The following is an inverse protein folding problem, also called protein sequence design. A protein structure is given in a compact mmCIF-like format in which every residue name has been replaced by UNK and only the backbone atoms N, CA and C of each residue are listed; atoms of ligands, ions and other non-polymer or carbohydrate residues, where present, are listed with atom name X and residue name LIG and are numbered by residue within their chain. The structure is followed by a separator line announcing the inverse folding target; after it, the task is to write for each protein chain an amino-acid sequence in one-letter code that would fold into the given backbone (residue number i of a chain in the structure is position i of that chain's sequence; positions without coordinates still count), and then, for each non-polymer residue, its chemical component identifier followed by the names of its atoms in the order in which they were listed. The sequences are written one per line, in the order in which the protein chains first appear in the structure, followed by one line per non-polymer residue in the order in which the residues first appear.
data_IF_160210054461
#
_entry.id   IF_160210054461
#
_cell.length_a   1.000
_cell.length_b   1.000
_cell.length_c   1.000
_cell.angle_alpha   90.00
_cell.angle_beta   90.00
_cell.angle_gamma   90.00
#
_symmetry.space_group_name_H-M   'P 1'
#
loop_
_entity.id
_entity.type
_entity.pdbx_description
1 polymer ?
#
# COMPACT_ATOMS: atom_id res chain seq x y z
N UNK A 1 60.80 39.66 -5.55
CA UNK A 1 59.67 40.71 -4.31
C UNK A 1 58.61 40.94 -4.78
N UNK A 2 57.87 39.61 -4.49
CA UNK A 2 56.00 40.31 -4.28
C UNK A 2 56.37 39.58 -3.19
N UNK A 3 54.80 40.62 -2.27
CA UNK A 3 54.88 39.99 -0.64
C UNK A 3 53.96 39.14 -0.40
N UNK A 4 53.71 38.78 0.58
CA UNK A 4 53.03 37.91 1.46
C UNK A 4 51.91 38.67 1.58
N UNK A 5 50.30 38.65 1.44
CA UNK A 5 49.16 39.16 2.20
C UNK A 5 48.90 37.23 2.40
N UNK A 6 48.50 37.01 3.38
CA UNK A 6 47.44 36.51 4.10
C UNK A 6 46.66 37.50 4.62
N UNK A 7 44.73 37.28 5.26
CA UNK A 7 44.18 36.13 5.51
C UNK A 7 42.80 36.12 4.27
N UNK A 8 42.14 35.14 4.21
CA UNK A 8 40.81 34.91 4.95
C UNK A 8 40.40 33.33 5.23
N UNK A 9 40.09 32.91 6.50
CA UNK A 9 39.25 31.82 6.71
C UNK A 9 38.15 32.11 6.48
N UNK A 10 37.16 31.33 5.23
CA UNK A 10 35.90 31.60 5.18
C UNK A 10 35.60 30.55 5.89
N UNK A 11 34.89 30.91 6.97
CA UNK A 11 34.25 30.11 8.34
C UNK A 11 33.29 29.58 7.69
N UNK A 12 33.33 28.06 7.00
CA UNK A 12 32.11 27.27 6.41
C UNK A 12 30.91 26.99 8.04
N UNK A 13 30.27 27.48 8.21
CA UNK A 13 28.87 27.11 9.26
C UNK A 13 28.70 25.65 8.89
N UNK A 14 29.06 24.64 9.31
CA UNK A 14 28.56 23.28 9.47
C UNK A 14 27.02 23.81 9.97
N UNK A 15 25.71 24.68 9.16
CA UNK A 15 24.80 23.86 9.34
C UNK A 15 24.59 22.83 9.11
N UNK A 16 24.46 22.33 10.69
CA UNK A 16 23.83 20.62 10.86
C UNK A 16 22.19 21.36 10.53
N UNK A 17 21.85 21.24 9.20
CA UNK A 17 19.85 20.68 9.27
C UNK A 17 19.73 19.76 9.75
N UNK A 18 19.73 19.87 11.43
CA UNK A 18 18.33 18.83 11.33
C UNK A 18 17.55 18.87 10.65
N UNK A 19 17.82 17.33 9.80
CA UNK A 19 16.48 17.16 8.94
C UNK A 19 15.56 16.52 10.35
N UNK A 20 14.20 17.77 10.10
CA UNK A 20 13.36 16.73 11.18
C UNK A 20 13.36 14.95 10.93
N UNK A 21 13.90 14.62 11.77
CA UNK A 21 13.56 12.62 11.66
C UNK A 21 12.29 12.49 11.25
N UNK A 22 12.05 11.53 9.92
CA UNK A 22 10.82 11.54 9.65
C UNK A 22 10.14 11.06 11.00
N UNK A 23 8.57 11.95 11.02
CA UNK A 23 7.65 11.38 12.11
C UNK A 23 6.85 10.28 11.33
N UNK A 24 8.14 9.45 12.52
CA UNK A 24 7.76 7.57 13.06
C UNK A 24 6.09 8.00 13.02
N UNK A 25 5.28 7.89 11.94
CA UNK A 25 3.77 7.22 12.76
C UNK A 25 3.81 6.50 13.62
N UNK A 26 4.40 6.45 14.46
CA UNK A 26 3.85 5.83 16.10
C UNK A 26 2.48 5.17 15.86
N UNK A 27 2.83 3.24 15.45
CA UNK A 27 1.42 2.92 15.95
C UNK A 27 0.56 3.06 15.79
N UNK A 28 -0.63 2.41 14.70
CA UNK A 28 -1.11 2.96 14.06
C UNK A 28 -1.99 1.37 14.78
N UNK A 29 -2.09 1.86 16.12
CA UNK A 29 -2.21 0.68 17.50
C UNK A 29 -3.66 -0.07 17.37
N UNK A 30 -4.86 0.52 16.11
CA UNK A 30 -6.03 -0.04 16.03
C UNK A 30 -6.23 -0.52 14.67
N UNK A 31 -6.68 -1.55 14.09
CA UNK A 31 -7.08 -1.50 12.87
C UNK A 31 -7.86 0.16 11.83
N UNK A 32 -9.09 0.34 12.79
CA UNK A 32 -9.50 1.48 12.47
C UNK A 32 -8.83 3.22 12.58
N UNK A 33 -7.91 2.73 13.08
CA UNK A 33 -6.54 3.99 13.14
C UNK A 33 -6.14 3.80 11.83
N UNK A 34 -5.70 3.21 11.67
CA UNK A 34 -5.08 2.76 10.02
C UNK A 34 -6.39 3.01 9.16
N UNK A 35 -7.06 3.10 9.00
CA UNK A 35 -7.84 3.43 8.12
C UNK A 35 -8.18 4.72 8.13
N UNK A 36 -8.64 5.70 9.57
CA UNK A 36 -8.67 7.06 9.49
C UNK A 36 -7.34 7.81 9.20
N UNK A 37 -6.04 7.43 9.65
CA UNK A 37 -4.93 7.81 9.20
C UNK A 37 -5.05 7.79 7.54
N UNK A 38 -5.27 6.74 6.72
CA UNK A 38 -4.86 6.50 5.42
C UNK A 38 -5.92 7.59 4.49
N UNK A 39 -7.34 7.19 5.13
CA UNK A 39 -7.88 8.33 4.90
C UNK A 39 -7.69 10.55 5.06
N UNK A 40 -7.53 10.50 6.19
CA UNK A 40 -6.93 12.21 6.54
C UNK A 40 -6.02 12.38 5.85
N UNK A 41 -4.63 11.38 5.76
CA UNK A 41 -3.56 11.25 4.68
C UNK A 41 -3.38 11.80 3.31
N UNK A 42 -4.32 10.96 2.54
CA UNK A 42 -5.09 11.53 1.33
C UNK A 42 -5.73 12.81 1.36
N UNK A 43 -6.83 13.06 1.81
CA UNK A 43 -7.39 13.95 1.58
C UNK A 43 -6.70 15.30 1.87
N UNK A 44 -5.68 15.27 2.98
CA UNK A 44 -4.89 16.38 3.18
C UNK A 44 -3.88 16.55 2.16
N UNK A 45 -3.49 15.78 1.22
CA UNK A 45 -2.35 15.80 0.10
C UNK A 45 -0.83 15.58 0.76
N UNK A 46 -0.74 14.53 1.63
CA UNK A 46 0.18 14.17 2.66
C UNK A 46 0.53 12.77 1.93
N UNK A 47 1.37 12.10 0.68
CA UNK A 47 1.72 11.14 0.00
C UNK A 47 2.47 10.08 0.98
N UNK A 48 3.57 10.25 1.48
CA UNK A 48 4.52 9.77 2.30
C UNK A 48 2.91 9.27 3.71
N UNK A 49 2.57 9.81 4.41
CA UNK A 49 1.72 9.58 5.66
C UNK A 49 0.42 8.43 5.07
N UNK A 50 0.07 8.88 3.95
CA UNK A 50 -0.83 8.21 3.48
C UNK A 50 -0.21 6.42 3.05
N UNK A 51 0.98 6.41 1.91
CA UNK A 51 1.37 5.27 1.95
C UNK A 51 2.18 4.57 3.26
N UNK A 52 2.77 5.37 4.30
CA UNK A 52 2.85 4.44 5.46
C UNK A 52 1.76 4.15 6.49
N UNK A 53 0.50 4.53 5.87
CA UNK A 53 -1.06 3.54 6.31
C UNK A 53 -1.00 2.89 5.42
N UNK A 54 -0.52 2.02 4.67
CA UNK A 54 -0.73 1.40 3.87
C UNK A 54 0.27 0.08 3.59
N UNK A 55 0.09 -1.49 3.12
CA UNK A 55 1.13 -2.11 3.72
C UNK A 55 2.10 -2.02 1.87
N UNK A 56 3.51 -1.59 2.42
CA UNK A 56 3.77 -1.09 1.41
C UNK A 56 4.43 -1.86 0.23
N UNK A 57 3.84 -3.33 -0.08
CA UNK A 57 4.08 -3.94 -0.91
C UNK A 57 3.48 -4.50 -1.57
N UNK A 58 1.71 -4.04 -1.14
CA UNK A 58 0.31 -4.03 -1.77
C UNK A 58 0.50 -3.09 -2.71
N UNK A 59 1.10 -1.70 -2.21
CA UNK A 59 1.13 -0.77 -3.26
C UNK A 59 1.78 -0.49 -4.01
N UNK A 60 3.17 -1.31 -3.93
CA UNK A 60 4.67 -1.83 -5.42
C UNK A 60 3.97 -2.48 -5.70
N UNK A 61 2.70 -3.45 -5.62
CA UNK A 61 2.35 -4.57 -6.85
C UNK A 61 1.05 -3.39 -7.23
N UNK A 62 0.38 -3.08 -6.64
CA UNK A 62 -0.73 -1.67 -7.32
C UNK A 62 -0.33 -1.43 -8.24
N UNK A 63 0.22 -0.24 -7.93
CA UNK A 63 1.27 0.85 -8.59
C UNK A 63 2.11 -0.01 -10.48
N UNK A 64 2.62 -0.95 -9.92
CA UNK A 64 3.63 -1.25 -10.66
C UNK A 64 2.82 -1.89 -11.59
N UNK A 65 1.80 -3.09 -11.23
CA UNK A 65 0.25 -3.48 -11.97
C UNK A 65 -0.40 -2.18 -13.12
N UNK A 66 -0.94 -1.64 -12.61
CA UNK A 66 -1.98 -0.63 -13.09
C UNK A 66 -1.01 0.13 -14.12
N UNK A 67 0.20 0.43 -14.00
CA UNK A 67 0.92 1.43 -14.65
C UNK A 67 1.89 0.56 -15.85
N UNK A 68 1.40 -0.64 -15.44
CA UNK A 68 2.11 -1.65 -16.76
C UNK A 68 3.23 -2.00 -16.80
N UNK A 69 3.90 -1.76 -15.70
CA UNK A 69 5.42 -1.10 -15.01
C UNK A 69 6.32 -2.42 -15.97
N UNK A 70 7.48 -2.52 -15.97
CA UNK A 70 8.15 -3.62 -16.34
C UNK A 70 8.67 -4.77 -14.95
N UNK A 71 9.30 -5.79 -15.43
CA UNK A 71 9.21 -6.41 -14.35
C UNK A 71 10.30 -5.96 -13.06
N UNK A 72 11.14 -5.42 -13.58
CA UNK A 72 12.78 -5.01 -13.14
C UNK A 72 12.18 -3.71 -12.10
N UNK A 73 11.34 -2.51 -12.72
CA UNK A 73 10.67 -1.68 -11.73
C UNK A 73 9.60 -1.94 -11.26
N UNK A 74 9.25 -3.24 -10.77
CA UNK A 74 8.14 -3.77 -9.97
C UNK A 74 8.65 -4.12 -9.21
N UNK A 75 10.34 -4.96 -8.98
CA UNK A 75 11.02 -5.86 -8.42
C UNK A 75 11.88 -4.16 -7.60
N UNK A 76 11.82 -3.60 -8.20
CA UNK A 76 12.62 -1.95 -7.28
C UNK A 76 11.60 -1.33 -6.64
N UNK A 77 10.29 -1.44 -6.64
CA UNK A 77 9.10 -0.80 -5.92
C UNK A 77 9.46 -1.66 -4.77
N UNK A 78 9.17 -3.06 -4.87
CA UNK A 78 9.36 -4.15 -4.01
C UNK A 78 10.37 -4.01 -3.23
N UNK A 79 11.41 -3.68 -3.58
CA UNK A 79 13.03 -3.65 -2.91
C UNK A 79 12.75 -2.03 -1.99
N UNK A 80 13.20 -1.32 -2.80
CA UNK A 80 13.36 -0.18 -2.33
C UNK A 80 12.29 0.58 -2.33
N UNK A 81 10.87 0.24 -1.92
CA UNK A 81 10.12 1.31 -2.02
C UNK A 81 9.24 2.07 -3.14
N UNK A 82 8.07 2.52 -3.38
CA UNK A 82 8.06 3.28 -4.42
C UNK A 82 8.34 4.35 -4.43
N UNK A 83 8.70 5.54 -5.20
CA UNK A 83 9.45 6.61 -5.08
C UNK A 83 8.13 7.77 -4.85
N UNK A 84 8.66 8.54 -4.21
CA UNK A 84 7.35 9.69 -2.98
C UNK A 84 6.63 10.18 -4.27
N UNK A 85 7.86 10.76 -5.33
CA UNK A 85 6.69 11.43 -6.54
C UNK A 85 5.78 10.50 -7.23
N UNK A 86 5.59 9.38 -7.25
CA UNK A 86 4.39 7.66 -7.78
C UNK A 86 3.73 8.22 -6.70
N UNK A 87 4.16 7.78 -5.27
CA UNK A 87 3.10 7.99 -4.51
C UNK A 87 2.54 9.42 -4.50
N UNK A 88 2.65 10.75 -4.60
CA UNK A 88 2.25 11.67 -4.58
C UNK A 88 1.03 11.82 -5.87
N UNK A 89 1.64 11.54 -7.00
CA UNK A 89 0.91 11.29 -8.35
C UNK A 89 -0.49 10.45 -8.26
N UNK A 90 -0.41 9.28 -7.66
CA UNK A 90 -1.00 7.82 -7.54
C UNK A 90 -2.10 8.93 -6.32
N UNK A 91 -1.53 8.95 -5.32
CA UNK A 91 -2.87 9.64 -4.34
C UNK A 91 -3.73 10.87 -4.45
N UNK A 92 -3.08 11.58 -5.08
CA UNK A 92 -3.89 12.72 -6.10
C UNK A 92 -4.82 12.35 -7.29
N UNK A 93 -4.59 11.57 -7.64
CA UNK A 93 -5.54 10.67 -8.31
C UNK A 93 -6.50 10.21 -8.26
N UNK A 94 -6.52 9.38 -6.89
CA UNK A 94 -7.15 8.36 -6.03
C UNK A 94 -7.93 9.18 -5.35
N UNK A 95 -7.78 10.52 -4.68
CA UNK A 95 -8.13 11.50 -4.23
C UNK A 95 -9.23 12.23 -5.20
N UNK A 96 -9.08 12.64 -6.05
CA UNK A 96 -9.64 13.22 -7.33
C UNK A 96 -11.06 12.11 -7.84
N UNK A 97 -10.20 10.64 -7.63
CA UNK A 97 -11.16 9.75 -8.45
C UNK A 97 -12.55 9.25 -7.13
N UNK A 98 -11.90 9.51 -5.98
CA UNK A 98 -13.25 9.25 -5.30
C UNK A 98 -14.26 10.04 -5.05
N UNK A 99 -13.72 11.72 -5.23
CA UNK A 99 -14.65 12.81 -4.77
C UNK A 99 -15.43 13.03 -6.05
N UNK A 100 -14.60 12.66 -7.25
CA UNK A 100 -15.79 12.42 -8.61
C UNK A 100 -16.61 11.34 -8.54
N UNK A 101 -16.55 9.95 -7.94
CA UNK A 101 -17.37 9.30 -7.99
C UNK A 101 -18.42 9.46 -6.18
N UNK A 102 -17.95 9.96 -5.25
CA UNK A 102 -18.88 9.91 -3.67
C UNK A 102 -19.49 11.00 -4.41
N UNK A 103 -18.45 12.54 -4.50
CA UNK A 103 -18.96 13.88 -4.52
C UNK A 103 -18.63 14.13 -3.31
N UNK A 104 -17.90 13.64 -2.28
CA UNK A 104 -17.05 13.92 -1.33
C UNK A 104 -15.61 13.80 -1.09
N UNK A 105 -14.72 14.43 -0.03
CA UNK A 105 -13.74 13.63 0.90
C UNK A 105 -14.00 12.06 0.87
N UNK A 106 -12.40 11.81 1.14
CA UNK A 106 -12.92 10.14 1.75
C UNK A 106 -12.68 10.24 2.98
N UNK A 107 -12.35 10.97 3.79
CA UNK A 107 -11.99 11.69 5.38
C UNK A 107 -13.51 12.24 6.03
N UNK A 108 -14.56 12.37 5.27
CA UNK A 108 -16.44 12.35 5.43
C UNK A 108 -16.82 10.64 5.39
N UNK A 109 -15.79 9.56 5.06
CA UNK A 109 -16.66 8.47 5.61
C UNK A 109 -16.52 7.86 7.06
N UNK A 110 -17.21 7.11 7.60
CA UNK A 110 -17.64 6.83 9.04
C UNK A 110 -17.07 5.30 8.98
N UNK A 111 -16.25 5.57 9.80
CA UNK A 111 -15.36 4.29 10.11
C UNK A 111 -16.04 3.39 11.79
N UNK A 112 -15.98 2.29 11.11
CA UNK A 112 -17.04 1.34 12.17
C UNK A 112 -16.08 0.56 12.82
N UNK A 113 -16.17 -0.22 13.79
CA UNK A 113 -16.07 -1.02 14.49
C UNK A 113 -15.45 -2.41 14.08
N UNK A 114 -13.71 -2.56 13.84
CA UNK A 114 -13.20 -3.73 13.33
C UNK A 114 -13.38 -5.02 13.75
N UNK A 115 -13.19 -6.33 12.80
CA UNK A 115 -13.46 -7.81 13.31
C UNK A 115 -11.89 -8.32 12.93
N UNK A 116 -11.61 -8.50 13.85
CA UNK A 116 -10.07 -9.20 13.59
C UNK A 116 -10.17 -10.64 13.54
N UNK A 117 -9.33 -11.65 12.67
CA UNK A 117 -8.87 -12.83 12.06
C UNK A 117 -7.50 -12.87 11.31
N UNK A 118 -7.32 -14.23 12.01
CA UNK A 118 -5.99 -14.57 11.07
C UNK A 118 -6.72 -15.44 10.24
N UNK A 119 -5.11 -15.34 8.80
CA UNK A 119 -4.87 -16.03 7.70
C UNK A 119 -4.00 -16.20 7.16
N UNK A 120 -3.49 -17.13 6.81
CA UNK A 120 -2.23 -17.67 6.25
C UNK A 120 -0.95 -17.11 7.37
N UNK A 121 -1.13 -16.95 8.74
CA UNK A 121 -0.22 -16.78 9.90
C UNK A 121 0.29 -15.63 10.02
N UNK A 122 -0.91 -14.50 9.22
CA UNK A 122 -1.02 -13.09 9.43
C UNK A 122 -2.24 -12.63 10.10
N UNK A 123 -2.43 -11.61 10.89
CA UNK A 123 -3.39 -11.20 11.63
C UNK A 123 -4.06 -10.08 10.63
N UNK A 124 -5.26 -9.82 9.88
CA UNK A 124 -6.18 -8.84 9.72
C UNK A 124 -7.20 -8.86 10.45
N UNK A 125 -7.76 -7.01 9.55
CA UNK A 125 -8.97 -6.77 10.36
C UNK A 125 -9.72 -6.35 9.02
N UNK A 126 -11.12 -6.55 9.46
CA UNK A 126 -12.34 -5.82 8.33
C UNK A 126 -12.67 -4.78 9.27
N UNK A 127 -12.44 -3.85 9.00
CA UNK A 127 -13.20 -2.45 8.80
C UNK A 127 -14.31 -1.87 8.37
N UNK A 128 -15.28 -1.78 8.71
CA UNK A 128 -16.47 -1.26 7.71
C UNK A 128 -16.31 0.45 7.25
N UNK A 129 -16.75 0.44 6.23
CA UNK A 129 -17.20 1.94 6.06
C UNK A 129 -17.87 2.38 5.40
N UNK A 130 -18.49 3.76 5.89
CA UNK A 130 -20.04 3.73 5.39
C UNK A 130 -20.46 5.01 4.66
N UNK A 131 -21.12 5.27 4.06
CA UNK A 131 -21.64 6.54 3.50
C UNK A 131 -22.67 6.70 3.87
N UNK A 132 -23.25 7.90 5.04
CA UNK A 132 -24.31 8.29 5.62
C UNK A 132 -25.44 7.49 5.73
N UNK A 133 -25.54 5.89 5.97
CA UNK A 133 -26.30 5.17 6.31
C UNK A 133 -26.90 4.10 5.07
N UNK A 134 -26.24 4.26 3.90
CA UNK A 134 -25.41 2.50 3.33
C UNK A 134 -25.26 1.80 3.90
N UNK A 135 -25.66 0.56 2.97
CA UNK A 135 -24.76 -0.64 3.86
C UNK A 135 -23.06 -0.16 3.02
N UNK A 136 -22.11 -0.33 4.13
CA UNK A 136 -20.91 -0.48 4.38
C UNK A 136 -19.97 -0.85 3.49
N UNK A 137 -19.38 -0.22 2.34
CA UNK A 137 -17.64 -1.68 2.11
C UNK A 137 -16.89 -1.63 3.17
N UNK A 138 -16.30 -2.17 2.90
CA UNK A 138 -14.93 -2.55 3.86
C UNK A 138 -13.73 -2.75 3.57
N UNK A 139 -12.85 -1.75 4.41
CA UNK A 139 -11.33 -2.31 4.35
C UNK A 139 -10.98 -2.96 4.94
N UNK A 140 -9.38 -3.48 4.50
CA UNK A 140 -8.97 -4.88 5.42
C UNK A 140 -8.22 -3.99 5.84
N UNK A 141 -7.25 -4.48 6.96
CA UNK A 141 -6.23 -4.36 6.89
C UNK A 141 -5.72 -5.46 7.94
N UNK A 142 -4.00 -5.18 7.91
CA UNK A 142 -3.07 -6.08 8.29
C UNK A 142 -1.99 -5.55 9.63
N UNK A 143 -1.91 -6.49 10.08
CA UNK A 143 -1.14 -6.44 11.05
C UNK A 143 0.49 -6.64 10.53
N UNK A 144 1.60 -5.77 10.80
CA UNK A 144 2.60 -5.80 10.14
C UNK A 144 3.38 -6.53 11.47
N UNK A 145 4.85 -7.12 10.78
CA UNK A 145 5.80 -7.75 11.62
C UNK A 145 6.04 -6.81 12.84
N UNK A 146 6.24 -5.34 12.94
CA UNK A 146 6.57 -4.16 13.88
C UNK A 146 5.35 -4.23 14.80
N UNK A 147 4.52 -4.98 14.76
CA UNK A 147 3.04 -4.70 15.56
C UNK A 147 2.10 -3.40 14.92
N UNK A 148 2.08 -3.05 13.91
CA UNK A 148 1.56 -1.86 13.47
C UNK A 148 0.69 -2.38 12.84
N UNK A 149 -0.62 -1.61 12.84
CA UNK A 149 -2.38 -1.87 11.78
C UNK A 149 -1.96 -1.20 10.45
N UNK A 150 -1.78 -1.41 9.09
CA UNK A 150 -2.12 -1.07 8.06
C UNK A 150 -2.92 -1.35 7.07
N UNK A 151 -3.24 -0.36 6.00
CA UNK A 151 -4.28 -1.10 5.25
C UNK A 151 -3.68 -1.78 4.01
N UNK A 152 -4.55 -3.19 3.83
CA UNK A 152 -3.61 -4.11 2.77
C UNK A 152 -4.65 -3.75 1.22
N UNK A 153 -4.11 -2.79 0.58
CA UNK A 153 -4.28 -2.27 -0.43
C UNK A 153 -4.83 -3.72 -1.49
N UNK A 154 -4.24 -5.13 -1.55
CA UNK A 154 -4.64 -5.94 -2.17
C UNK A 154 -5.59 -6.81 -1.93
N UNK A 155 -5.75 -6.46 -0.40
CA UNK A 155 -7.20 -7.06 -0.03
C UNK A 155 -8.34 -6.85 -0.02
N UNK A 156 -8.37 -5.08 0.05
CA UNK A 156 -9.03 -3.49 0.45
C UNK A 156 -9.52 -3.54 -1.35
N UNK A 157 -8.87 -3.72 -2.27
CA UNK A 157 -9.88 -3.75 -3.68
C UNK A 157 -9.36 -4.76 -4.38
N UNK A 158 -9.20 -5.63 -3.67
CA UNK A 158 -9.17 -7.10 -4.71
C UNK A 158 -9.95 -6.96 -6.12
N UNK A 159 -11.36 -6.94 -5.62
CA UNK A 159 -12.27 -7.26 -6.64
C UNK A 159 -11.84 -6.92 -8.01
N UNK A 160 -11.23 -5.37 -7.77
CA UNK A 160 -10.98 -4.24 -8.62
C UNK A 160 -9.55 -4.62 -9.44
N UNK A 161 -8.68 -5.56 -8.83
CA UNK A 161 -7.04 -6.06 -9.31
C UNK A 161 -7.22 -7.26 -9.58
N UNK A 162 -8.40 -8.46 -9.17
CA UNK A 162 -7.84 -9.77 -9.48
C UNK A 162 -7.27 -10.40 -10.59
N UNK A 163 -8.25 -9.73 -11.52
CA UNK A 163 -8.05 -10.21 -12.73
C UNK A 163 -6.59 -9.54 -13.52
N UNK A 164 -6.63 -8.59 -13.23
CA UNK A 164 -4.63 -7.89 -13.54
C UNK A 164 -3.73 -8.65 -12.38
N UNK A 165 -3.94 -8.93 -11.43
CA UNK A 165 -3.14 -10.34 -10.64
C UNK A 165 -2.60 -11.01 -11.24
N UNK A 166 -3.88 -11.98 -11.68
CA UNK A 166 -3.60 -13.02 -12.85
C UNK A 166 -3.00 -13.31 -13.50
N UNK A 167 -3.54 -12.04 -14.46
CA UNK A 167 -2.75 -11.76 -15.64
C UNK A 167 -1.19 -11.39 -15.92
N UNK A 168 -0.68 -10.48 -14.91
CA UNK A 168 0.28 -10.48 -14.26
C UNK A 168 1.06 -11.82 -14.16
N UNK A 169 0.53 -12.33 -13.33
CA UNK A 169 1.03 -13.87 -12.85
C UNK A 169 1.72 -14.50 -13.74
N UNK A 170 0.96 -15.05 -15.11
CA UNK A 170 0.55 -15.71 -15.88
C UNK A 170 2.16 -15.08 -16.69
N UNK A 171 2.54 -14.19 -16.86
CA UNK A 171 3.71 -13.23 -17.83
C UNK A 171 4.71 -13.08 -16.89
N UNK A 172 4.64 -13.40 -15.36
CA UNK A 172 6.07 -13.26 -15.29
C UNK A 172 7.21 -13.20 -15.51
N UNK A 173 8.58 -12.85 -15.79
CA UNK A 173 9.61 -13.16 -16.52
C UNK A 173 10.39 -13.85 -15.53
N UNK A 174 11.12 -14.49 -16.32
CA UNK A 174 12.14 -16.05 -15.55
C UNK A 174 13.20 -14.84 -15.46
N UNK A 175 13.81 -14.86 -13.81
CA UNK A 175 15.32 -14.38 -13.70
C UNK A 175 14.85 -13.31 -12.54
N UNK A 176 15.62 -12.81 -11.88
CA UNK A 176 16.04 -12.60 -10.76
C UNK A 176 14.41 -11.71 -10.50
N UNK A 177 14.51 -10.73 -11.38
CA UNK A 177 12.87 -9.65 -10.98
C UNK A 177 11.99 -10.42 -10.89
N UNK A 178 11.20 -11.15 -12.16
CA UNK A 178 10.48 -12.13 -11.90
C UNK A 178 10.51 -12.99 -10.51
N UNK A 179 11.52 -13.88 -9.77
CA UNK A 179 11.46 -14.51 -8.84
C UNK A 179 11.04 -13.60 -7.65
N UNK A 180 11.43 -12.27 -7.61
CA UNK A 180 10.96 -11.27 -6.90
C UNK A 180 9.88 -11.04 -6.97
N UNK A 181 9.37 -10.51 -7.56
CA UNK A 181 7.26 -10.80 -8.05
C UNK A 181 6.28 -11.55 -7.51
N UNK A 182 7.39 -13.04 -7.97
CA UNK A 182 6.49 -14.57 -7.28
C UNK A 182 6.48 -14.85 -5.91
N UNK A 183 7.81 -13.97 -5.24
CA UNK A 183 7.66 -14.45 -3.93
C UNK A 183 6.90 -13.27 -3.58
N UNK A 184 6.61 -12.22 -3.92
CA UNK A 184 5.96 -10.94 -3.31
C UNK A 184 4.16 -11.80 -3.60
N UNK A 185 4.02 -11.93 -4.87
CA UNK A 185 2.69 -13.45 -4.89
C UNK A 185 2.24 -13.89 -3.48
N UNK A 186 3.04 -14.68 -3.44
CA UNK A 186 3.56 -15.66 -1.82
C UNK A 186 3.25 -14.94 -0.49
N UNK A 187 3.85 -14.20 -0.83
CA UNK A 187 3.98 -13.39 0.76
C UNK A 187 2.74 -12.24 1.21
N UNK A 188 2.06 -12.14 -0.14
CA UNK A 188 1.61 -10.65 -0.01
C UNK A 188 0.33 -10.60 -0.59
N UNK A 189 0.44 -11.35 -2.13
CA UNK A 189 -1.16 -11.48 -3.06
C UNK A 189 -1.75 -12.83 -2.33
N UNK A 190 -1.48 -13.78 -1.98
CA UNK A 190 -2.28 -15.11 -1.65
C UNK A 190 -3.04 -15.06 -0.35
N UNK A 191 -1.81 -14.45 1.18
CA UNK A 191 -2.10 -14.22 2.45
C UNK A 191 -3.82 -12.78 2.24
N UNK A 192 -3.20 -12.23 1.26
CA UNK A 192 -4.41 -11.11 0.92
C UNK A 192 -5.63 -11.33 0.30
N UNK A 193 -5.79 -12.13 -0.47
CA UNK A 193 -6.61 -13.07 -1.31
C UNK A 193 -7.16 -14.08 -0.30
N UNK A 194 -6.67 -14.46 0.61
CA UNK A 194 -7.25 -15.46 1.65
C UNK A 194 -7.92 -14.58 2.85
N UNK A 195 -7.28 -13.77 2.65
CA UNK A 195 -8.16 -12.37 3.81
C UNK A 195 -9.30 -12.18 3.16
N UNK A 196 -9.66 -11.28 1.80
CA UNK A 196 -10.07 -10.99 1.27
C UNK A 196 -11.70 -11.73 0.90
N UNK A 197 -11.15 -13.36 0.74
CA UNK A 197 -12.18 -14.24 0.49
C UNK A 197 -12.76 -14.67 2.11
N UNK A 198 -12.51 -14.37 3.09
CA UNK A 198 -12.53 -14.86 4.83
C UNK A 198 -13.49 -13.43 5.21
N UNK A 199 -13.33 -12.68 4.11
CA UNK A 199 -14.54 -10.99 4.75
C UNK A 199 -15.47 -11.29 4.43
N UNK A 200 -16.21 -12.56 3.37
CA UNK A 200 -17.44 -12.42 3.10
C UNK A 200 -17.59 -10.93 1.56
N UNK A 201 -17.26 -10.45 1.49
CA UNK A 201 -17.58 -8.86 1.34
C UNK A 201 -17.61 -8.82 -0.40
N UNK A 202 -17.08 -9.91 -0.87
CA UNK A 202 -16.65 -9.99 -2.58
C UNK A 202 -17.67 -11.16 -3.36
N UNK A 203 -17.89 -10.83 -4.53
CA UNK A 203 -18.75 -11.64 -5.18
C UNK A 203 -18.00 -12.58 -6.00
N UNK A 204 -18.86 -13.29 -6.51
CA UNK A 204 -18.53 -15.07 -6.81
C UNK A 204 -17.26 -14.89 -8.06
N UNK A 205 -17.35 -13.74 -8.97
CA UNK A 205 -16.13 -13.37 -9.90
C UNK A 205 -15.02 -13.41 -9.29
N UNK A 206 -14.97 -12.61 -8.40
CA UNK A 206 -13.88 -12.17 -7.61
C UNK A 206 -12.98 -13.32 -6.78
N UNK A 207 -14.35 -14.55 -6.39
CA UNK A 207 -13.81 -15.32 -5.74
C UNK A 207 -13.04 -16.64 -6.58
N UNK A 208 -13.59 -17.05 -7.67
CA UNK A 208 -13.42 -17.70 -8.79
C UNK A 208 -11.49 -17.16 -9.18
N UNK A 209 -11.88 -16.01 -9.53
CA UNK A 209 -10.10 -15.37 -10.04
C UNK A 209 -8.96 -15.26 -8.69
N UNK A 210 -9.72 -15.01 -7.51
CA UNK A 210 -8.50 -15.16 -6.28
C UNK A 210 -8.45 -16.55 -6.23
N UNK A 211 -9.22 -17.96 -5.64
CA UNK A 211 -9.01 -19.16 -5.87
C UNK A 211 -7.95 -19.42 -7.29
N UNK A 212 -8.14 -19.33 -8.27
CA UNK A 212 -7.26 -19.27 -9.45
C UNK A 212 -5.56 -18.88 -9.50
N UNK A 213 -5.89 -17.59 -8.77
CA UNK A 213 -4.00 -17.10 -8.50
C UNK A 213 -3.39 -18.29 -7.41
N UNK A 214 -4.48 -18.16 -6.16
CA UNK A 214 -4.07 -18.69 -5.14
C UNK A 214 -3.06 -20.18 -5.33
N UNK A 215 -4.44 -21.03 -6.91
CA UNK A 215 -3.63 -22.28 -7.15
C UNK A 215 -2.80 -22.41 -7.72
N UNK A 216 -2.49 -21.22 -8.29
CA UNK A 216 -1.19 -21.05 -9.54
C UNK A 216 -0.30 -20.76 -8.63
N UNK A 217 0.08 -19.94 -8.04
CA UNK A 217 0.97 -19.42 -6.63
C UNK A 217 1.49 -21.07 -6.19
N UNK A 218 0.45 -21.43 -5.34
CA UNK A 218 0.69 -23.10 -4.74
C UNK A 218 1.49 -24.05 -5.54
N UNK A 219 1.04 -24.06 -7.06
CA UNK A 219 1.66 -24.89 -8.07
C UNK A 219 2.76 -25.22 -8.10
N UNK A 220 3.59 -23.82 -8.08
CA UNK A 220 4.71 -23.16 -8.71
C UNK A 220 6.08 -23.31 -7.54
N UNK A 221 5.50 -23.21 -6.26
CA UNK A 221 6.06 -23.92 -5.57
C UNK A 221 6.87 -25.57 -5.27
#
# INVERSE_FOLDING_TARGET
MFAKVLPLISLVVLASACSPDPVAVTGLETPEAAVVAWFDSVDAGQPETASNATYDQSLALILGLENGLDAATIAAYLDDGVPISVQASYWASFSDGFVEFASRPLSTLTVGESAMYSSEGVEFATVPIANGGAAGAVVITRMTAEGTWVVDLVASLGDGFAKLLASNYDVIPIGESGDRIRLAYTQVVVPSLWAALASETFVDDFTRTALAIIESVSRSQ
#
